data_IF_678121138124
#
_entry.id   IF_678121138124
#
_cell.length_a   1.000
_cell.length_b   1.000
_cell.length_c   1.000
_cell.angle_alpha   90.00
_cell.angle_beta   90.00
_cell.angle_gamma   90.00
#
_symmetry.space_group_name_H-M   'P 1'
#
loop_
_entity.id
_entity.type
_entity.pdbx_description
1 polymer ?
#
# COMPACT_ATOMS: atom_id res chain seq x y z
N UNK A 1 -13.66 -1.00 5.43
CA UNK A 1 -12.53 -1.25 4.45
C UNK A 1 -13.25 -1.23 3.10
N UNK A 2 -14.10 -1.82 2.74
CA UNK A 2 -15.20 -1.75 1.93
C UNK A 2 -15.12 -0.28 0.44
N UNK A 3 -15.52 0.44 1.38
CA UNK A 3 -15.32 1.87 0.44
C UNK A 3 -13.91 2.42 0.51
N UNK A 4 -13.01 2.32 0.97
CA UNK A 4 -11.84 2.17 0.45
C UNK A 4 -11.12 1.62 -0.60
N UNK A 5 -11.53 0.26 -0.25
CA UNK A 5 -11.58 -0.58 -1.20
C UNK A 5 -12.00 -0.33 -3.17
N UNK A 6 -13.38 -0.06 -2.75
CA UNK A 6 -13.46 0.98 -4.36
C UNK A 6 -12.91 1.49 -4.59
N UNK A 7 -12.37 2.82 -3.77
CA UNK A 7 -11.31 3.56 -4.12
C UNK A 7 -10.16 3.50 -4.57
N UNK A 8 -9.34 2.09 -3.89
CA UNK A 8 -8.01 1.72 -4.26
C UNK A 8 -8.21 0.60 -4.37
N UNK A 9 -8.54 -0.59 -5.57
CA UNK A 9 -9.30 -1.54 -5.27
C UNK A 9 -7.66 -3.04 -5.80
N UNK A 10 -6.79 -2.19 -5.97
CA UNK A 10 -5.44 -2.94 -6.37
C UNK A 10 -4.53 -3.14 -4.74
N UNK A 11 -5.45 -2.62 -3.77
CA UNK A 11 -4.93 -2.78 -2.81
C UNK A 11 -5.89 -3.68 -1.75
N UNK A 12 -6.28 -4.50 -2.38
CA UNK A 12 -7.35 -5.50 -1.25
C UNK A 12 -8.26 -5.58 -0.46
N UNK A 13 -7.89 -4.13 0.36
CA UNK A 13 -8.42 -3.68 1.62
C UNK A 13 -9.79 -4.36 1.77
N UNK A 14 -10.84 -4.36 1.00
CA UNK A 14 -11.90 -5.44 2.30
C UNK A 14 -11.36 -6.63 2.23
N UNK A 15 -10.43 -7.53 1.42
CA UNK A 15 -10.48 -9.18 2.46
C UNK A 15 -9.49 -8.66 3.47
N UNK A 16 -8.57 -8.36 3.64
CA UNK A 16 -7.40 -8.25 4.80
C UNK A 16 -7.63 -6.71 5.80
N UNK A 17 -8.65 -5.79 5.69
CA UNK A 17 -9.18 -4.61 6.45
C UNK A 17 -7.94 -3.40 6.78
N UNK A 18 -6.57 -3.55 6.01
CA UNK A 18 -5.44 -2.78 6.24
C UNK A 18 -4.51 -3.35 6.98
N UNK A 19 -4.56 -4.71 7.44
CA UNK A 19 -3.24 -5.83 7.96
C UNK A 19 -2.34 -6.30 7.34
N UNK A 20 -1.13 -5.90 7.35
CA UNK A 20 -0.33 -6.19 6.81
C UNK A 20 0.24 -7.70 6.07
N UNK A 21 -0.78 -8.47 5.48
CA UNK A 21 -0.76 -9.37 4.71
C UNK A 21 0.13 -8.88 3.53
N UNK A 22 0.91 -10.14 3.41
CA UNK A 22 2.06 -10.35 1.56
C UNK A 22 1.66 -9.94 1.22
N UNK A 23 0.32 -10.15 0.27
CA UNK A 23 -0.37 -9.21 -0.89
C UNK A 23 -0.88 -7.67 -0.33
N UNK A 24 -0.99 -7.04 0.78
CA UNK A 24 -1.13 -6.25 0.70
C UNK A 24 0.34 -5.38 0.45
N UNK A 25 1.28 -5.60 1.42
CA UNK A 25 2.78 -4.98 1.25
C UNK A 25 3.09 -5.19 0.03
N UNK A 26 3.28 -6.18 -0.86
CA UNK A 26 3.31 -6.33 -2.33
C UNK A 26 2.34 -5.34 -3.03
N UNK A 27 1.11 -5.00 -2.82
CA UNK A 27 0.51 -3.62 -2.95
C UNK A 27 1.18 -2.24 -2.88
N UNK A 28 1.47 -1.85 -1.63
CA UNK A 28 2.41 -0.80 -1.10
C UNK A 28 3.87 -0.20 -1.91
N UNK A 29 4.11 -1.61 -2.29
CA UNK A 29 5.50 -1.18 -2.63
C UNK A 29 5.43 -1.06 -4.32
N UNK A 30 4.25 -1.70 -4.91
CA UNK A 30 4.41 -1.37 -6.73
C UNK A 30 3.18 0.10 -7.05
N UNK A 31 2.63 0.36 -5.61
CA UNK A 31 1.64 1.37 -6.15
C UNK A 31 1.95 2.51 -5.28
N UNK A 32 2.92 2.30 -4.57
CA UNK A 32 3.43 3.28 -3.35
C UNK A 32 2.48 3.36 -2.14
N UNK A 33 2.72 4.43 -1.25
CA UNK A 33 1.56 4.66 -0.16
C UNK A 33 0.79 5.83 0.04
N UNK A 34 -0.43 5.39 -0.46
CA UNK A 34 -1.39 6.32 -0.16
C UNK A 34 -1.36 7.43 0.81
N UNK A 35 -2.09 8.49 1.11
CA UNK A 35 -2.03 9.44 2.16
C UNK A 35 -3.04 8.82 3.38
N UNK A 36 -3.55 7.91 2.99
CA UNK A 36 -4.42 7.61 4.04
C UNK A 36 -4.36 6.28 4.94
N UNK A 37 -2.71 6.05 4.61
CA UNK A 37 -1.68 5.02 5.90
C UNK A 37 -1.25 5.55 6.98
N UNK A 38 -1.52 5.30 7.92
CA UNK A 38 -0.56 5.46 8.81
C UNK A 38 0.52 5.26 8.76
N UNK A 39 1.08 6.68 8.60
CA UNK A 39 2.79 7.11 8.14
C UNK A 39 3.84 6.40 9.61
N UNK A 40 3.18 6.57 10.52
CA UNK A 40 3.99 5.72 11.64
C UNK A 40 3.99 4.55 12.40
N UNK A 41 3.21 4.03 10.96
CA UNK A 41 3.41 2.10 11.26
C UNK A 41 4.38 1.78 10.57
N UNK A 42 5.17 0.92 11.04
CA UNK A 42 6.82 0.25 10.81
C UNK A 42 7.00 -0.16 9.08
N UNK A 43 6.03 -1.30 8.55
CA UNK A 43 5.47 -1.29 7.16
C UNK A 43 6.23 -0.04 6.48
N UNK A 44 5.24 0.26 6.65
CA UNK A 44 4.69 2.06 6.22
C UNK A 44 5.76 2.89 5.66
N UNK A 45 6.77 2.94 7.39
CA UNK A 45 7.07 3.84 7.65
C UNK A 45 8.76 3.32 6.78
N UNK A 46 9.10 2.11 6.54
CA UNK A 46 10.03 1.04 5.67
C UNK A 46 10.33 1.63 4.31
N UNK A 47 8.71 1.83 3.88
CA UNK A 47 8.36 1.72 2.38
C UNK A 47 8.88 3.46 1.98
N UNK A 48 8.63 3.94 3.21
CA UNK A 48 8.94 5.33 2.97
C UNK A 48 9.71 5.99 2.79
N UNK A 49 10.76 5.14 3.63
CA UNK A 49 12.06 5.81 4.39
C UNK A 49 13.11 4.91 3.15
N UNK A 50 12.92 3.75 2.56
CA UNK A 50 13.73 3.45 1.49
C UNK A 50 12.61 2.93 0.14
N UNK A 51 11.89 4.14 -0.52
CA UNK A 51 11.25 3.86 -1.70
C UNK A 51 11.92 2.75 -2.90
N UNK A 52 11.36 1.99 -3.72
CA UNK A 52 11.58 1.10 -4.90
C UNK A 52 12.12 2.35 -5.99
N UNK A 53 13.73 2.17 -6.41
CA UNK A 53 13.68 3.39 -7.54
C UNK A 53 12.83 3.08 -8.55
N UNK A 54 12.26 2.29 -8.85
CA UNK A 54 11.30 1.99 -10.13
C UNK A 54 10.23 1.72 -10.23
N UNK A 55 8.61 2.50 -10.94
CA UNK A 55 7.49 2.41 -10.84
C UNK A 55 7.41 2.16 -12.11
N UNK A 56 6.56 1.08 -12.40
CA UNK A 56 6.18 0.52 -13.68
C UNK A 56 5.30 1.79 -14.51
N UNK A 57 4.96 2.23 -14.18
CA UNK A 57 4.41 3.83 -14.46
C UNK A 57 4.96 4.74 -15.08
N UNK A 58 6.51 4.42 -14.90
CA UNK A 58 7.21 5.70 -16.18
C UNK A 58 8.01 4.48 -17.14
N UNK A 59 6.71 3.78 -17.97
CA UNK A 59 7.06 2.52 -19.20
C UNK A 59 6.06 2.88 -20.12
#
# INVERSE_FOLDING_TARGET
MRELDRQYPQFGLAGHKGYPTAAHLAAIRRHGVPDFYRRSFAPVRKILDNPPLWTEDEA
#
